data_IF_119538741730
#
_entry.id   IF_119538741730
#
_cell.length_a   1.000
_cell.length_b   1.000
_cell.length_c   1.000
_cell.angle_alpha   90.00
_cell.angle_beta   90.00
_cell.angle_gamma   90.00
#
_symmetry.space_group_name_H-M   'P 1'
#
loop_
_entity.id
_entity.type
_entity.pdbx_description
1 polymer ?
#
# COMPACT_ATOMS: atom_id res chain seq x y z
N UNK A 1 21.27 3.66 28.06
CA UNK A 1 20.28 3.29 26.80
C UNK A 1 20.69 2.30 26.06
N UNK A 2 19.97 1.26 25.88
CA UNK A 2 20.49 -0.01 25.00
C UNK A 2 20.49 0.11 23.82
N UNK A 3 20.95 0.25 22.96
CA UNK A 3 21.28 0.83 21.54
C UNK A 3 21.90 -0.48 21.01
N UNK A 4 21.46 -1.25 20.06
CA UNK A 4 21.73 -2.35 19.33
C UNK A 4 22.94 -1.56 18.54
N UNK A 5 25.30 -1.62 18.74
CA UNK A 5 25.74 -0.86 17.97
C UNK A 5 25.74 -1.19 16.48
N UNK A 6 25.81 -0.36 15.70
CA UNK A 6 25.96 -1.06 13.96
C UNK A 6 26.84 -2.00 13.83
N UNK A 7 27.64 -2.03 14.78
CA UNK A 7 28.96 -2.92 14.07
C UNK A 7 28.19 -4.38 14.41
N UNK A 8 27.34 -4.79 15.30
CA UNK A 8 26.45 -6.17 15.32
C UNK A 8 25.64 -5.98 14.59
N UNK A 9 24.77 -5.22 14.17
CA UNK A 9 23.43 -5.42 13.24
C UNK A 9 24.04 -5.86 11.15
N UNK A 10 25.71 -5.38 11.29
CA UNK A 10 26.36 -5.57 10.21
C UNK A 10 27.03 -6.93 10.45
N UNK A 11 27.55 -7.19 11.63
CA UNK A 11 27.50 -8.77 11.93
C UNK A 11 26.21 -10.20 11.32
N UNK A 12 25.00 -9.44 12.09
CA UNK A 12 23.93 -9.96 11.59
C UNK A 12 23.49 -10.30 9.98
N UNK A 13 24.11 -8.75 9.49
CA UNK A 13 23.71 -8.99 7.99
C UNK A 13 24.71 -9.56 7.92
N UNK A 14 25.90 -9.88 7.83
CA UNK A 14 27.04 -10.47 7.18
C UNK A 14 26.62 -12.26 7.24
N UNK A 15 25.74 -12.49 8.49
CA UNK A 15 26.04 -14.23 8.48
C UNK A 15 25.88 -14.72 7.22
N UNK A 16 26.18 -16.15 7.17
CA UNK A 16 26.66 -16.74 5.79
C UNK A 16 26.09 -17.98 6.39
N UNK A 17 25.26 -18.81 5.87
CA UNK A 17 25.50 -20.58 6.59
C UNK A 17 24.01 -21.40 6.47
N UNK A 18 24.27 -22.39 6.92
CA UNK A 18 23.21 -22.96 7.34
C UNK A 18 21.86 -22.48 8.03
N UNK A 19 20.95 -21.93 7.57
CA UNK A 19 20.16 -21.13 8.22
C UNK A 19 19.96 -19.33 8.32
N UNK A 20 20.23 -18.86 6.72
CA UNK A 20 20.36 -18.04 6.58
C UNK A 20 19.45 -18.05 5.13
N UNK A 21 18.77 -16.57 5.09
CA UNK A 21 18.11 -15.98 3.48
C UNK A 21 18.97 -16.73 2.24
N UNK A 22 18.56 -16.99 1.32
CA UNK A 22 19.26 -17.08 0.28
C UNK A 22 19.05 -15.87 -0.58
N UNK A 23 20.25 -15.27 -0.94
CA UNK A 23 20.48 -13.57 -1.34
C UNK A 23 20.05 -14.01 -3.06
N UNK A 24 18.44 -13.53 -3.73
CA UNK A 24 18.14 -14.27 -4.62
C UNK A 24 17.84 -12.99 -5.60
N UNK A 25 17.42 -11.83 -4.74
CA UNK A 25 17.08 -10.32 -5.06
C UNK A 25 17.77 -10.10 -5.70
N UNK A 26 17.72 -8.73 -6.82
CA UNK A 26 18.85 -7.78 -7.35
C UNK A 26 17.81 -6.59 -7.15
N UNK A 27 18.23 -5.33 -7.49
CA UNK A 27 17.63 -4.39 -7.84
C UNK A 27 16.17 -4.06 -8.62
N UNK A 28 16.37 -4.79 -9.79
CA UNK A 28 15.13 -4.43 -10.39
C UNK A 28 13.71 -5.85 -10.23
N UNK A 29 14.27 -6.61 -9.15
CA UNK A 29 13.42 -8.03 -8.80
C UNK A 29 12.89 -6.79 -7.64
N UNK A 30 13.99 -6.14 -6.74
CA UNK A 30 13.27 -4.96 -5.95
C UNK A 30 12.03 -3.94 -5.87
N UNK A 31 12.44 -3.48 -7.44
CA UNK A 31 11.63 -2.69 -8.07
C UNK A 31 9.86 -3.21 -8.37
N UNK A 32 10.33 -4.13 -9.08
CA UNK A 32 9.33 -5.25 -9.40
C UNK A 32 8.36 -5.40 -8.12
N UNK A 33 9.12 -5.93 -7.05
CA UNK A 33 8.35 -5.84 -5.65
C UNK A 33 7.71 -4.58 -5.31
N UNK A 34 8.50 -3.53 -4.62
CA UNK A 34 7.84 -2.63 -4.61
C UNK A 34 6.88 -2.24 -5.05
N UNK A 35 6.82 -1.94 -6.96
CA UNK A 35 5.20 -1.91 -7.59
C UNK A 35 4.45 -2.67 -7.66
N UNK A 36 4.92 -4.09 -7.30
CA UNK A 36 3.76 -4.87 -6.86
C UNK A 36 2.91 -4.65 -5.27
N UNK A 37 3.40 -4.09 -4.51
CA UNK A 37 2.95 -4.06 -3.52
C UNK A 37 2.17 -2.38 -3.56
N UNK A 38 2.94 -1.73 -4.16
CA UNK A 38 2.23 -0.16 -4.14
C UNK A 38 1.00 -0.12 -4.63
N UNK A 39 0.72 -0.98 -6.14
CA UNK A 39 -0.24 -0.66 -7.01
C UNK A 39 -1.50 -2.02 -6.72
N UNK A 40 -2.08 -1.52 -5.86
CA UNK A 40 -3.04 -2.42 -5.09
C UNK A 40 -4.43 -1.57 -4.67
N UNK A 41 -4.98 -1.67 -3.68
CA UNK A 41 -6.36 -1.06 -2.91
C UNK A 41 -6.24 0.03 -3.36
N UNK A 42 -5.45 1.09 -2.93
CA UNK A 42 -5.20 2.80 -3.08
C UNK A 42 -5.58 3.12 -4.27
N UNK A 43 -4.77 2.86 -5.35
CA UNK A 43 -4.89 3.26 -6.57
C UNK A 43 -6.29 2.90 -7.59
N UNK A 44 -6.89 1.18 -6.90
CA UNK A 44 -7.80 1.04 -7.71
C UNK A 44 -9.25 1.59 -6.92
N UNK A 45 -9.21 1.51 -5.76
CA UNK A 45 -10.61 2.04 -4.82
C UNK A 45 -10.49 3.83 -4.13
N UNK A 46 -9.18 3.43 -3.77
CA UNK A 46 -9.44 4.97 -3.00
C UNK A 46 -8.92 6.73 -4.01
N UNK A 47 -8.86 5.93 -4.98
CA UNK A 47 -8.26 7.35 -5.66
C UNK A 47 -9.85 8.14 -6.56
N UNK A 48 -10.63 6.60 -6.62
CA UNK A 48 -12.54 7.40 -6.73
C UNK A 48 -12.74 8.16 -5.88
N UNK A 49 -12.44 7.80 -4.53
CA UNK A 49 -12.98 8.55 -3.45
C UNK A 49 -12.46 9.68 -3.11
N UNK A 50 -10.99 10.19 -3.12
CA UNK A 50 -10.11 10.76 -3.29
C UNK A 50 -11.03 11.92 -4.44
N UNK A 51 -11.09 11.80 -5.41
CA UNK A 51 -11.66 12.65 -6.52
C UNK A 51 -13.07 12.55 -6.40
N UNK A 52 -14.24 12.09 -6.13
CA UNK A 52 -15.28 12.46 -6.19
C UNK A 52 -15.50 13.36 -4.39
N UNK A 53 -15.13 13.09 -3.63
CA UNK A 53 -15.55 13.60 -2.54
C UNK A 53 -14.18 14.61 -2.28
N UNK A 54 -13.33 14.68 -2.49
CA UNK A 54 -12.38 15.51 -1.95
C UNK A 54 -11.55 16.82 -3.13
N UNK A 55 -10.97 16.08 -4.10
CA UNK A 55 -10.24 16.75 -4.76
C UNK A 55 -10.93 17.12 -6.28
N UNK A 56 -11.90 16.34 -6.51
CA UNK A 56 -12.42 16.33 -7.86
C UNK A 56 -11.17 16.66 -8.97
N UNK A 57 -11.28 16.87 -10.49
CA UNK A 57 -10.46 16.90 -11.48
C UNK A 57 -8.50 17.01 -10.74
N UNK A 58 -8.84 17.52 -9.82
CA UNK A 58 -7.23 18.60 -9.15
C UNK A 58 -6.82 17.20 -8.32
N UNK A 59 -7.38 15.62 -8.29
CA UNK A 59 -6.86 15.19 -7.43
C UNK A 59 -4.86 14.48 -7.56
N UNK A 60 -4.80 14.81 -9.32
CA UNK A 60 -3.49 14.50 -10.09
C UNK A 60 -2.77 15.79 -9.07
N UNK A 61 -2.83 16.94 -8.56
CA UNK A 61 -2.04 17.59 -7.39
C UNK A 61 -1.86 16.95 -6.28
N UNK A 62 -3.30 16.39 -5.60
CA UNK A 62 -3.01 15.35 -4.76
C UNK A 62 -1.51 14.53 -4.80
N UNK A 63 -2.12 13.57 -5.87
CA UNK A 63 -0.84 12.79 -6.11
C UNK A 63 0.33 13.44 -5.98
N UNK A 64 0.33 14.42 -6.61
CA UNK A 64 1.59 14.91 -6.78
C UNK A 64 1.95 15.18 -5.46
N UNK A 65 1.50 16.02 -4.36
CA UNK A 65 2.02 16.65 -2.94
C UNK A 65 2.21 15.08 -2.31
N UNK A 66 1.09 13.99 -2.30
CA UNK A 66 1.52 12.77 -1.48
C UNK A 66 3.20 12.25 -1.89
N UNK A 67 3.41 12.22 -3.37
CA UNK A 67 4.57 11.69 -4.28
C UNK A 67 5.44 12.52 -3.71
N UNK A 68 5.85 13.70 -3.38
CA UNK A 68 6.92 14.28 -2.90
C UNK A 68 7.33 14.73 -1.22
N UNK A 69 6.26 13.94 -0.80
CA UNK A 69 6.30 13.07 1.17
C UNK A 69 6.99 12.31 0.79
N UNK A 70 6.21 11.31 -0.26
CA UNK A 70 6.82 9.89 -0.08
C UNK A 70 8.17 9.99 -0.23
N UNK A 71 8.81 10.68 -1.76
CA UNK A 71 9.93 10.92 -2.37
C UNK A 71 11.06 11.55 -0.82
N UNK A 72 10.60 12.18 -0.44
CA UNK A 72 11.87 13.01 0.93
C UNK A 72 11.97 11.58 2.28
N UNK A 73 10.78 10.96 2.24
CA UNK A 73 10.82 9.84 3.09
C UNK A 73 11.60 8.48 2.31
N UNK A 74 11.54 8.02 1.25
CA UNK A 74 11.73 7.20 0.24
C UNK A 74 13.45 7.42 0.31
N UNK A 75 14.16 8.41 0.04
CA UNK A 75 15.78 9.27 0.22
C UNK A 75 16.09 9.15 1.24
N UNK A 76 15.60 8.85 2.40
CA UNK A 76 16.37 8.73 4.03
C UNK A 76 15.95 7.14 4.05
N UNK A 77 14.89 6.69 3.86
CA UNK A 77 14.92 4.73 3.67
C UNK A 77 15.97 4.50 3.01
N UNK A 78 16.45 4.90 1.91
CA UNK A 78 17.44 4.81 1.04
C UNK A 78 18.76 4.73 1.49
N UNK A 79 18.77 5.62 2.27
CA UNK A 79 19.84 5.98 3.17
C UNK A 79 20.44 5.16 3.71
N UNK A 80 19.23 4.97 4.81
CA UNK A 80 19.65 3.84 6.24
C UNK A 80 19.71 2.46 5.42
N UNK A 81 18.77 2.18 4.50
CA UNK A 81 19.25 0.86 3.97
C UNK A 81 20.65 0.77 3.30
N UNK A 82 21.06 1.45 2.70
CA UNK A 82 22.76 1.42 2.45
C UNK A 82 23.71 1.45 3.25
N UNK A 83 23.36 1.92 4.93
CA UNK A 83 24.06 1.95 5.82
C UNK A 83 23.99 0.69 7.05
N UNK A 84 22.50 0.72 7.20
CA UNK A 84 22.39 -0.76 7.49
C UNK A 84 21.27 -1.67 7.21
N UNK A 85 22.04 -2.61 6.11
CA UNK A 85 21.43 -3.90 4.85
C UNK A 85 21.16 -4.62 6.12
N UNK A 86 20.09 -5.11 7.08
CA UNK A 86 19.50 -5.44 7.88
C UNK A 86 17.85 -5.44 7.20
N UNK A 87 17.54 -7.15 7.46
CA UNK A 87 16.26 -6.87 7.61
C UNK A 87 15.44 -6.40 9.14
N UNK A 88 14.46 -5.54 8.73
CA UNK A 88 13.68 -4.44 9.66
C UNK A 88 13.45 -3.53 9.46
N UNK A 89 13.55 -2.45 8.46
CA UNK A 89 13.10 -1.69 7.87
C UNK A 89 13.22 -0.40 9.08
N UNK A 90 11.88 0.28 9.62
CA UNK A 90 11.99 1.96 10.26
C UNK A 90 12.23 1.35 11.77
N UNK A 91 11.73 0.23 12.04
CA UNK A 91 11.92 -0.50 13.48
C UNK A 91 13.59 -0.36 13.83
N UNK A 92 14.12 -1.52 13.21
CA UNK A 92 15.40 -1.48 12.88
C UNK A 92 16.56 -0.24 12.77
N UNK A 93 15.92 0.93 12.20
CA UNK A 93 16.68 1.64 11.72
C UNK A 93 16.59 3.11 13.27
N UNK A 94 15.46 2.96 13.68
CA UNK A 94 15.17 3.84 15.26
C UNK A 94 15.88 3.46 16.03
N UNK A 95 15.60 1.75 16.11
CA UNK A 95 16.50 0.90 17.18
C UNK A 95 18.41 1.77 17.09
N UNK A 96 18.94 1.40 16.18
CA UNK A 96 20.50 2.31 15.86
C UNK A 96 20.68 3.00 15.99
N UNK A 97 19.42 4.69 15.65
CA UNK A 97 19.92 5.71 16.08
C UNK A 97 19.24 6.29 16.94
N UNK A 98 18.05 5.99 17.48
CA UNK A 98 17.38 6.71 18.71
C UNK A 98 16.99 5.96 20.09
N UNK A 99 17.48 4.80 19.97
CA UNK A 99 17.42 3.32 20.65
C UNK A 99 16.03 3.03 20.98
N UNK A 100 16.03 2.26 21.98
CA UNK A 100 14.67 1.02 22.64
C UNK A 100 13.64 1.58 22.26
N UNK A 101 13.56 2.91 23.06
CA UNK A 101 11.90 3.55 23.44
C UNK A 101 11.31 4.18 22.16
N UNK A 102 11.94 4.74 21.01
CA UNK A 102 11.70 4.97 19.94
C UNK A 102 11.21 3.68 18.63
N UNK A 103 11.93 3.02 19.01
CA UNK A 103 11.99 1.92 18.34
C UNK A 103 11.06 1.38 18.75
N UNK A 104 10.66 0.69 19.56
CA UNK A 104 9.45 0.30 20.49
C UNK A 104 8.00 0.82 20.08
N UNK A 105 7.89 2.48 20.31
CA UNK A 105 6.97 2.92 19.63
C UNK A 105 6.52 2.48 18.41
N UNK A 106 7.76 2.44 17.72
CA UNK A 106 7.59 2.85 15.60
C UNK A 106 6.95 1.16 15.51
N UNK A 107 7.63 -0.04 16.20
CA UNK A 107 7.41 -0.95 16.10
C UNK A 107 5.93 -1.44 16.46
N UNK A 108 5.48 -0.77 17.58
CA UNK A 108 4.00 -0.98 17.62
C UNK A 108 2.77 -0.33 16.23
N UNK A 109 3.65 0.98 16.16
CA UNK A 109 2.90 1.51 14.91
C UNK A 109 3.03 0.65 13.77
N UNK A 110 3.97 0.01 13.60
CA UNK A 110 4.17 -0.82 12.27
C UNK A 110 3.35 -1.80 12.21
N UNK A 111 2.69 -2.57 13.20
CA UNK A 111 2.04 -4.30 13.53
C UNK A 111 1.03 -3.34 13.63
N UNK A 112 0.30 -2.15 13.87
CA UNK A 112 -1.06 -1.35 13.41
C UNK A 112 -1.38 -1.11 12.29
N UNK A 113 -0.17 -0.31 11.36
CA UNK A 113 -0.56 0.06 9.97
C UNK A 113 -0.31 -1.14 9.50
N UNK A 114 0.27 -1.93 9.49
CA UNK A 114 -0.09 -3.17 8.94
C UNK A 114 -1.45 -3.76 8.76
N UNK A 115 -1.81 -4.11 9.94
CA UNK A 115 -2.96 -4.27 10.50
C UNK A 115 -4.60 -3.92 9.39
N UNK A 116 -4.11 -2.57 9.82
CA UNK A 116 -5.32 -2.04 9.16
C UNK A 116 -5.17 -1.64 7.45
N UNK A 117 -3.80 -1.67 7.03
CA UNK A 117 -3.19 -1.92 5.46
C UNK A 117 -4.32 -3.26 5.32
N UNK A 118 -3.76 -4.40 5.83
CA UNK A 118 -4.40 -5.51 5.40
C UNK A 118 -5.86 -5.64 5.56
N UNK A 119 -6.53 -4.96 6.67
CA UNK A 119 -8.12 -4.79 6.30
C UNK A 119 -8.59 -4.18 5.33
N UNK A 120 -7.80 -2.95 5.09
CA UNK A 120 -8.10 -1.82 4.04
C UNK A 120 -8.33 -2.56 2.67
N UNK A 121 -6.88 -3.62 2.40
CA UNK A 121 -7.19 -4.04 0.68
C UNK A 121 -8.47 -5.22 0.97
N UNK A 122 -8.33 -5.81 1.75
CA UNK A 122 -9.53 -6.87 1.73
C UNK A 122 -10.28 -6.36 1.85
N UNK A 123 -11.12 -5.18 2.14
CA UNK A 123 -12.02 -4.48 2.08
C UNK A 123 -12.65 -4.16 0.45
N UNK A 124 -11.43 -3.65 0.01
CA UNK A 124 -11.66 -3.05 -1.61
C UNK A 124 -11.39 -4.38 -2.16
N UNK A 125 -10.54 -5.34 -1.96
CA UNK A 125 -11.00 -6.76 -2.93
C UNK A 125 -12.47 -7.12 -2.38
N UNK A 126 -13.02 -7.34 -1.27
CA UNK A 126 -14.61 -7.57 -1.35
C UNK A 126 -15.45 -6.53 -2.25
N UNK A 127 -15.02 -5.65 -2.17
CA UNK A 127 -15.97 -4.49 -3.37
C UNK A 127 -15.68 -5.14 -4.31
N UNK A 128 -14.55 -4.96 -5.02
CA UNK A 128 -14.41 -5.67 -6.65
C UNK A 128 -15.03 -7.12 -7.01
N UNK A 129 -14.73 -7.80 -5.64
CA UNK A 129 -15.95 -9.06 -6.22
C UNK A 129 -17.10 -9.21 -5.88
N UNK A 130 -17.80 -8.07 -5.79
CA UNK A 130 -19.54 -8.00 -5.53
C UNK A 130 -19.81 -7.19 -6.82
N UNK A 131 -19.07 -6.48 -7.26
CA UNK A 131 -19.36 -6.23 -8.38
C UNK A 131 -19.13 -7.24 -9.88
N UNK A 132 -18.17 -7.72 -9.26
CA UNK A 132 -18.28 -9.34 -10.34
C UNK A 132 -19.56 -9.65 -10.09
N UNK A 133 -19.71 -10.14 -9.10
CA UNK A 133 -20.69 -11.59 -8.88
C UNK A 133 -22.06 -10.89 -9.58
N UNK A 134 -22.17 -9.09 -8.91
CA UNK A 134 -23.20 -8.51 -9.60
C UNK A 134 -23.67 -8.62 -11.25
N UNK A 135 -22.71 -9.11 -12.09
CA UNK A 135 -22.76 -9.07 -13.62
C UNK A 135 -23.29 -10.46 -13.51
N UNK A 136 -23.24 -11.50 -12.62
CA UNK A 136 -23.72 -12.94 -13.23
C UNK A 136 -25.19 -12.81 -12.30
N UNK A 137 -25.74 -11.50 -11.53
CA UNK A 137 -27.07 -11.84 -10.91
C UNK A 137 -27.10 -12.23 -9.63
N UNK A 138 -26.15 -12.42 -9.23
CA UNK A 138 -25.74 -13.11 -7.54
C UNK A 138 -25.10 -11.78 -6.62
N UNK A 139 -26.44 -11.31 -6.01
CA UNK A 139 -26.34 -10.89 -5.03
C UNK A 139 -26.29 -10.96 -3.44
N UNK A 140 -25.44 -11.37 -2.74
CA UNK A 140 -25.00 -11.23 -1.55
C UNK A 140 -25.65 -10.17 -0.52
N UNK A 141 -26.53 -10.64 0.78
CA UNK A 141 -27.46 -9.60 1.40
C UNK A 141 -26.38 -8.91 2.02
N UNK A 142 -26.89 -7.15 1.78
CA UNK A 142 -26.15 -6.14 2.38
C UNK A 142 -25.14 -6.79 3.68
N UNK A 143 -26.09 -6.90 4.74
CA UNK A 143 -25.78 -7.54 6.31
C UNK A 143 -24.33 -8.08 6.14
N UNK A 144 -24.04 -8.97 5.23
CA UNK A 144 -22.86 -10.00 5.14
C UNK A 144 -21.68 -9.37 4.14
N UNK A 145 -21.56 -8.17 3.50
CA UNK A 145 -21.15 -7.32 2.85
C UNK A 145 -20.21 -6.17 3.30
N UNK A 146 -20.65 -5.68 4.70
CA UNK A 146 -20.47 -4.40 4.95
C UNK A 146 -20.26 -4.46 6.24
N UNK A 147 -19.49 -3.50 7.23
CA UNK A 147 -18.76 -3.80 8.19
C UNK A 147 -20.15 -3.28 9.11
N UNK A 148 -19.47 -3.46 10.32
CA UNK A 148 -20.20 -2.69 11.70
C UNK A 148 -20.91 -1.77 11.35
N UNK A 149 -19.76 -0.51 10.90
CA UNK A 149 -19.77 1.35 11.48
C UNK A 149 -20.05 1.43 9.99
N UNK A 150 -20.74 0.66 8.60
CA UNK A 150 -21.08 0.87 7.52
C UNK A 150 -22.97 0.85 7.71
N UNK A 151 -23.12 1.79 6.62
CA UNK A 151 -24.54 2.20 6.65
C UNK A 151 -24.87 1.99 5.26
N UNK A 152 -26.18 1.07 4.74
CA UNK A 152 -26.53 1.38 3.47
C UNK A 152 -28.32 1.48 3.35
N UNK A 153 -28.95 2.37 2.51
CA UNK A 153 -30.39 2.74 2.40
C UNK A 153 -30.38 2.03 1.41
N UNK A 154 -31.49 1.04 1.63
CA UNK A 154 -32.01 0.13 0.21
C UNK A 154 -32.87 0.59 -0.50
N UNK A 155 -33.35 0.35 -1.60
CA UNK A 155 -34.38 0.91 -2.72
C UNK A 155 -36.03 1.19 -2.09
N UNK A 156 -36.05 0.53 -0.51
CA UNK A 156 -37.38 0.78 0.11
C UNK A 156 -37.30 1.92 0.97
N UNK A 157 -35.75 2.43 1.19
CA UNK A 157 -35.61 3.74 2.19
C UNK A 157 -35.11 3.32 3.51
N UNK A 158 -35.14 1.71 3.79
CA UNK A 158 -34.88 0.84 5.27
C UNK A 158 -33.54 1.09 5.19
N UNK A 159 -32.91 1.65 6.22
CA UNK A 159 -31.34 1.48 6.69
C UNK A 159 -30.75 0.47 7.80
N UNK A 160 -29.90 -0.66 6.82
CA UNK A 160 -29.72 -1.59 7.00
C UNK A 160 -28.01 -1.30 7.86
N UNK A 161 -27.54 -2.11 8.92
CA UNK A 161 -26.04 -1.66 9.29
C UNK A 161 -25.43 -3.17 8.88
N UNK A 162 -24.35 -3.07 8.79
CA UNK A 162 -23.37 -4.10 8.16
C UNK A 162 -22.60 -5.05 9.51
N UNK A 163 -23.22 -6.40 9.79
CA UNK A 163 -22.77 -7.29 10.67
C UNK A 163 -21.41 -7.52 10.88
N UNK A 164 -20.76 -7.95 9.13
CA UNK A 164 -19.47 -8.14 8.46
C UNK A 164 -19.21 -8.45 8.20
N UNK A 165 -17.81 -8.23 6.86
CA UNK A 165 -17.80 -7.87 5.33
C UNK A 165 -17.33 -9.53 5.40
N UNK A 166 -18.26 -10.65 4.88
CA UNK A 166 -17.55 -12.14 4.94
C UNK A 166 -16.54 -12.37 3.75
N UNK A 167 -16.34 -11.55 2.20
CA UNK A 167 -15.80 -11.99 1.42
C UNK A 167 -14.18 -10.73 1.66
N UNK A 168 -14.59 -9.88 2.70
CA UNK A 168 -13.04 -9.68 3.04
C UNK A 168 -12.74 -10.45 4.41
N UNK A 169 -13.70 -11.41 4.86
CA UNK A 169 -12.73 -11.87 6.62
C UNK A 169 -12.55 -13.24 5.69
N UNK A 170 -13.17 -14.03 4.88
CA UNK A 170 -12.83 -14.91 3.97
C UNK A 170 -11.16 -15.25 3.14
N UNK A 171 -11.50 -14.01 2.81
CA UNK A 171 -9.95 -13.83 1.97
C UNK A 171 -8.70 -13.76 2.73
N UNK A 172 -8.92 -12.77 4.44
CA UNK A 172 -7.82 -12.86 4.73
C UNK A 172 -7.61 -13.97 5.77
N UNK A 173 -8.88 -14.76 5.94
CA UNK A 173 -8.45 -16.53 6.28
C UNK A 173 -7.54 -16.94 5.29
N UNK A 174 -7.92 -16.88 4.08
CA UNK A 174 -7.23 -17.83 3.01
C UNK A 174 -5.85 -17.21 2.85
N UNK A 175 -5.49 -15.85 2.56
CA UNK A 175 -4.32 -15.59 2.55
C UNK A 175 -3.41 -16.34 4.08
N UNK A 176 -4.48 -15.92 5.07
CA UNK A 176 -3.90 -16.15 6.20
C UNK A 176 -3.14 -17.78 5.90
N UNK A 177 -4.10 -18.87 5.89
CA UNK A 177 -3.97 -20.15 5.89
C UNK A 177 -2.66 -20.12 4.48
N UNK A 178 -2.48 -19.20 3.58
CA UNK A 178 -1.55 -20.00 2.78
C UNK A 178 -0.29 -19.61 3.38
N UNK A 179 0.02 -18.63 4.18
CA UNK A 179 0.95 -18.22 4.34
C UNK A 179 1.57 -19.06 6.03
N UNK A 180 0.44 -19.50 6.71
CA UNK A 180 0.72 -20.46 7.69
C UNK A 180 1.40 -21.76 7.24
N UNK A 181 0.82 -22.50 5.82
CA UNK A 181 1.22 -23.30 5.26
C UNK A 181 2.83 -23.28 4.51
N UNK A 182 3.75 -21.57 4.90
CA UNK A 182 4.62 -21.61 3.87
C UNK A 182 4.16 -21.25 2.72
N UNK A 183 4.99 -20.24 2.26
CA UNK A 183 4.94 -19.95 0.38
C UNK A 183 6.43 -20.19 0.39
N UNK A 184 7.08 -21.04 0.06
CA UNK A 184 8.45 -21.70 -0.32
C UNK A 184 8.42 -21.08 -1.97
N UNK A 185 8.25 -19.92 -2.28
CA UNK A 185 9.15 -19.70 -3.83
C UNK A 185 8.23 -19.78 -4.71
N UNK A 186 8.10 -18.36 -5.28
CA UNK A 186 8.48 -18.26 -6.78
C UNK A 186 8.47 -16.78 -6.99
N UNK A 187 10.31 -15.97 -6.99
CA UNK A 187 10.00 -14.79 -7.34
C UNK A 187 9.46 -14.26 -8.70
N UNK A 188 9.75 -15.49 -9.43
CA UNK A 188 8.77 -15.44 -10.69
C UNK A 188 7.14 -15.59 -10.79
N UNK A 189 6.70 -15.90 -9.71
CA UNK A 189 5.02 -16.10 -9.46
C UNK A 189 4.79 -14.93 -9.11
N UNK A 190 5.16 -13.95 -8.44
CA UNK A 190 5.53 -12.48 -7.81
C UNK A 190 5.49 -12.05 -9.32
N UNK A 191 6.96 -11.81 -9.78
CA UNK A 191 6.80 -10.85 -10.90
C UNK A 191 5.45 -11.37 -12.11
N UNK A 192 5.08 -12.40 -12.00
CA UNK A 192 3.86 -12.59 -13.17
C UNK A 192 3.01 -11.61 -12.60
N UNK A 193 2.20 -11.99 -11.18
CA UNK A 193 1.53 -11.10 -10.79
C UNK A 193 1.46 -9.79 -10.85
N UNK A 194 2.65 -9.13 -10.24
CA UNK A 194 2.80 -7.43 -11.09
C UNK A 194 2.84 -7.04 -12.10
N UNK A 195 3.42 -7.82 -13.19
CA UNK A 195 3.12 -7.84 -14.42
C UNK A 195 1.40 -7.96 -15.38
N UNK A 196 1.27 -8.83 -14.59
CA UNK A 196 -0.81 -8.70 -14.64
C UNK A 196 -0.89 -7.37 -14.40
N UNK A 197 -1.08 -6.97 -12.72
CA UNK A 197 -1.23 -5.70 -12.55
C UNK A 197 -0.66 -4.60 -13.37
N UNK A 198 0.64 -4.39 -13.72
CA UNK A 198 1.26 -3.19 -14.73
C UNK A 198 0.25 -3.00 -15.66
N UNK A 199 -0.13 -4.46 -16.46
CA UNK A 199 -0.77 -4.51 -17.96
C UNK A 199 -1.88 -4.07 -17.76
N UNK A 200 -2.72 -4.60 -16.93
CA UNK A 200 -4.35 -4.04 -16.32
C UNK A 200 -4.29 -2.76 -16.66
N UNK A 201 -3.26 -1.75 -16.00
CA UNK A 201 -3.26 -0.64 -15.98
C UNK A 201 -3.16 0.00 -16.81
N UNK A 202 -2.01 -0.33 -18.24
CA UNK A 202 -1.59 0.11 -19.23
C UNK A 202 -2.56 0.21 -20.33
N UNK A 203 -3.40 -1.02 -19.68
CA UNK A 203 -4.55 -1.11 -20.71
C UNK A 203 -5.78 0.03 -20.15
N UNK A 204 -6.05 -0.20 -19.37
CA UNK A 204 -7.34 0.92 -18.62
C UNK A 204 -6.82 2.24 -19.28
N UNK A 205 -5.59 2.62 -19.03
CA UNK A 205 -4.78 4.74 -19.63
C UNK A 205 -5.41 4.08 -21.47
N UNK A 206 -4.79 3.21 -21.91
CA UNK A 206 -4.71 3.12 -23.43
C UNK A 206 -6.22 3.17 -23.78
N UNK A 207 -7.27 2.60 -23.40
CA UNK A 207 -8.30 2.54 -23.94
C UNK A 207 -9.24 3.51 -23.35
N UNK A 208 -9.38 4.11 -22.31
CA UNK A 208 -9.37 5.45 -21.16
C UNK A 208 -9.36 6.74 -22.08
N UNK A 209 -7.95 6.82 -22.73
CA UNK A 209 -7.39 7.83 -23.62
C UNK A 209 -8.15 8.43 -24.64
N UNK A 210 -9.67 7.47 -25.13
CA UNK A 210 -10.55 8.02 -26.22
C UNK A 210 -11.21 8.44 -25.27
N UNK A 211 -11.79 8.12 -24.00
CA UNK A 211 -13.29 8.73 -23.37
C UNK A 211 -13.02 9.36 -22.39
N UNK A 212 -11.77 10.26 -22.90
CA UNK A 212 -11.26 11.63 -21.97
C UNK A 212 -12.12 12.81 -22.46
N UNK A 213 -12.87 13.34 -22.01
CA UNK A 213 -13.75 14.39 -22.03
C UNK A 213 -12.73 15.95 -21.76
N UNK A 214 -12.73 16.74 -21.95
CA UNK A 214 -12.08 17.46 -21.17
C UNK A 214 -12.93 18.67 -21.28
N UNK A 215 -14.11 18.73 -21.10
CA UNK A 215 -15.13 19.35 -20.02
C UNK A 215 -15.29 18.92 -18.37
N UNK A 216 -15.21 17.68 -18.38
CA UNK A 216 -14.55 17.02 -17.14
C UNK A 216 -13.67 17.58 -15.96
N UNK A 217 -12.58 18.42 -16.84
CA UNK A 217 -11.57 19.25 -16.10
C UNK A 217 -12.05 20.38 -15.61
N UNK A 218 -13.38 21.25 -16.05
CA UNK A 218 -13.23 22.61 -15.93
C UNK A 218 -14.91 22.36 -14.56
N UNK A 219 -14.39 22.80 -13.58
CA UNK A 219 -13.19 23.60 -12.80
C UNK A 219 -12.51 22.55 -12.63
N UNK A 220 -11.14 23.03 -12.63
CA UNK A 220 -9.76 21.42 -12.87
C UNK A 220 -9.64 21.69 -10.83
N UNK A 221 -9.70 22.94 -10.46
CA UNK A 221 -10.17 22.90 -8.91
C UNK A 221 -11.91 23.40 -8.49
N UNK A 222 -12.08 22.18 -7.96
CA UNK A 222 -13.79 22.72 -7.79
C UNK A 222 -13.62 24.22 -6.55
N UNK A 223 -14.80 24.37 -6.67
CA UNK A 223 -15.14 25.64 -5.62
C UNK A 223 -15.34 24.60 -4.50
N UNK A 224 -14.68 25.13 -2.80
CA UNK A 224 -14.74 24.89 -1.94
C UNK A 224 -16.03 24.22 -1.33
N UNK A 225 -17.16 23.86 -0.57
CA UNK A 225 -18.56 23.54 -0.32
C UNK A 225 -18.74 24.50 1.24
N UNK A 226 -17.49 25.18 1.66
CA UNK A 226 -17.90 25.59 2.78
C UNK A 226 -17.14 24.45 4.24
N UNK A 227 -16.72 23.59 3.66
CA UNK A 227 -16.20 22.46 4.41
C UNK A 227 -14.69 22.54 4.31
N UNK A 228 -14.08 22.19 5.41
CA UNK A 228 -12.24 21.70 5.31
C UNK A 228 -11.99 20.50 4.96
N UNK A 229 -11.75 20.54 3.87
CA UNK A 229 -11.07 19.06 2.85
C UNK A 229 -12.47 18.96 1.79
N UNK A 230 -13.30 19.29 1.78
CA UNK A 230 -13.90 19.13 0.03
C UNK A 230 -14.20 19.98 -0.87
N UNK A 231 -13.06 19.60 -1.38
CA UNK A 231 -12.77 20.91 -2.74
C UNK A 231 -12.04 21.83 -2.45
N UNK A 232 -11.51 22.94 -3.17
CA UNK A 232 -10.71 23.97 -3.03
C UNK A 232 -8.79 23.19 -3.18
N UNK A 233 -8.29 24.26 -2.38
CA UNK A 233 -7.01 23.71 -2.06
C UNK A 233 -7.17 22.70 -0.59
N UNK A 234 -7.79 23.56 -0.01
CA UNK A 234 -7.20 22.27 1.58
C UNK A 234 -8.51 20.82 0.96
N UNK A 235 -9.43 20.78 0.14
CA UNK A 235 -9.47 19.66 -0.29
C UNK A 235 -8.60 18.78 -1.26
N UNK A 236 -7.57 19.26 -2.17
CA UNK A 236 -6.48 19.00 -2.54
C UNK A 236 -5.63 18.22 -1.66
N UNK A 237 -5.40 18.93 -0.34
CA UNK A 237 -4.63 18.92 0.49
C UNK A 237 -5.10 17.62 1.60
N UNK A 238 -6.49 17.86 1.84
CA UNK A 238 -7.39 16.16 2.02
C UNK A 238 -7.55 15.07 1.34
N UNK A 239 -7.29 14.99 -0.01
CA UNK A 239 -7.29 14.43 -1.24
C UNK A 239 -5.76 13.48 -1.28
N UNK A 240 -4.82 14.96 -0.80
CA UNK A 240 -3.34 13.97 -0.56
C UNK A 240 -3.01 13.02 0.64
N UNK A 241 -3.63 13.11 1.55
CA UNK A 241 -3.36 12.45 2.54
C UNK A 241 -4.56 11.28 2.04
N UNK A 242 -5.70 11.07 1.77
CA UNK A 242 -6.22 9.99 1.31
C UNK A 242 -5.53 8.82 0.07
N UNK A 243 -4.76 9.67 -0.86
CA UNK A 243 -4.11 9.15 -1.92
C UNK A 243 -2.72 9.03 -1.22
N UNK A 244 -1.96 9.08 -0.08
CA UNK A 244 -0.79 8.60 0.19
C UNK A 244 -1.03 7.51 0.81
N UNK A 245 -1.76 6.74 1.02
CA UNK A 245 -1.98 5.36 0.85
C UNK A 245 -1.60 4.36 -0.01
N UNK A 246 -1.63 5.06 -1.25
CA UNK A 246 -1.10 4.25 -2.60
C UNK A 246 0.23 4.30 -2.56
N UNK A 247 1.13 4.98 -1.83
CA UNK A 247 2.50 4.95 -1.68
C UNK A 247 2.90 4.11 -0.87
N UNK A 248 1.79 3.77 0.88
CA UNK A 248 2.81 2.89 1.41
C UNK A 248 3.25 1.75 0.99
N UNK A 249 4.55 0.77 0.83
CA UNK A 249 4.89 -0.19 0.69
C UNK A 249 6.16 -0.60 0.45
N UNK A 250 7.04 1.26 -0.12
CA UNK A 250 8.19 0.79 -0.43
C UNK A 250 9.52 0.58 0.69
N UNK A 251 8.80 0.71 1.93
CA UNK A 251 9.00 0.29 3.27
C UNK A 251 9.37 -1.01 2.88
N UNK A 252 8.40 -1.35 2.74
CA UNK A 252 8.29 -3.36 3.05
C UNK A 252 9.98 -3.57 2.00
N UNK A 253 10.13 -3.33 0.75
CA UNK A 253 11.61 -3.12 -0.30
C UNK A 253 12.81 -3.31 1.09
N UNK A 254 12.79 -2.31 2.05
CA UNK A 254 13.59 -2.33 2.82
C UNK A 254 13.67 -3.32 4.19
N UNK A 255 12.52 -4.59 4.10
CA UNK A 255 12.47 -5.68 4.71
C UNK A 255 13.26 -6.72 4.06
N UNK A 256 13.51 -6.54 2.58
CA UNK A 256 14.31 -7.58 1.88
C UNK A 256 15.59 -7.85 2.02
N UNK A 257 16.57 -6.94 2.59
CA UNK A 257 17.69 -6.73 3.10
C UNK A 257 18.82 -7.51 2.86
N UNK A 258 18.23 -8.77 3.92
CA UNK A 258 18.99 -10.26 3.80
C UNK A 258 18.77 -11.13 2.58
N UNK A 259 17.44 -11.42 1.86
CA UNK A 259 17.65 -11.86 0.64
C UNK A 259 18.56 -10.78 -0.70
N UNK A 260 19.01 -9.62 -0.90
CA UNK A 260 19.30 -8.66 -1.47
C UNK A 260 20.30 -8.86 -1.62
N UNK A 261 20.78 -9.67 -3.34
CA UNK A 261 22.25 -9.22 -3.43
C UNK A 261 23.26 -7.45 -3.56
N UNK A 262 23.97 -7.48 -3.09
CA UNK A 262 24.57 -6.25 -2.81
C UNK A 262 23.67 -5.24 -2.43
N UNK A 263 23.05 -5.13 -1.25
CA UNK A 263 21.71 -4.36 -0.88
C UNK A 263 21.98 -3.07 -0.07
N UNK A 264 23.59 -2.97 0.06
CA UNK A 264 24.10 -1.07 -0.23
C UNK A 264 23.76 -0.44 -1.23
N UNK A 265 23.86 -1.34 -2.23
CA UNK A 265 23.43 -0.60 -3.70
C UNK A 265 22.08 -0.98 -4.13
N UNK A 266 21.60 -2.56 -3.69
CA UNK A 266 20.31 -2.67 -4.60
C UNK A 266 19.15 -2.18 -3.81
N UNK A 267 19.41 -1.74 -2.57
CA UNK A 267 18.28 -1.45 -1.53
C UNK A 267 17.67 0.27 -2.26
N UNK A 268 18.47 0.56 -2.21
CA UNK A 268 18.50 2.14 -2.27
C UNK A 268 17.71 2.39 -3.99
N UNK A 269 18.34 1.41 -5.14
CA UNK A 269 17.40 1.30 -6.15
C UNK A 269 15.98 0.80 -6.19
N UNK A 270 15.78 0.02 -5.55
CA UNK A 270 14.49 -0.68 -4.96
C UNK A 270 13.40 -0.20 -4.14
N UNK A 271 14.28 0.97 -3.66
CA UNK A 271 13.41 1.26 -3.14
C UNK A 271 12.69 3.15 -3.61
N UNK A 272 13.38 3.33 -4.50
CA UNK A 272 13.76 4.80 -4.92
C UNK A 272 13.35 4.46 -6.86
N UNK A 273 13.50 3.47 -7.29
CA UNK A 273 12.98 3.16 -8.63
C UNK A 273 11.35 2.40 -8.75
#
# INVERSE_FOLDING_TARGET
>A
MLKKSLELLRQEAAESGAGTLKRSLNGVSLIALGIGVIIGAGLFSLTGIAAANHAGPAVTLSFVVAAVGCAFSALCYAEFAALVPVAGSAYTYSYATMGELFAWIIGWDLVLEYSVGAATVAISWSQYLLKFLEKYGLHLPARLVMSPFETATLHDGSVVHGYLNLPAMLVVLAITAIIIRGTSGSAWFNALVVALKVAVVLVFIALGWKYIDPANYHPYIPANTGTFGEFGWSGVLRGAGVVFFVFIGFDIVATMAQETKNPQRNMPVGILG
#
